data_IF_343202116238
#
_entry.id   IF_343202116238
#
_cell.length_a   1.000
_cell.length_b   1.000
_cell.length_c   1.000
_cell.angle_alpha   90.00
_cell.angle_beta   90.00
_cell.angle_gamma   90.00
#
_symmetry.space_group_name_H-M   'P 1'
#
loop_
_entity.id
_entity.type
_entity.pdbx_description
1 polymer ?
#
# COMPACT_ATOMS: atom_id res chain seq x y z
N UNK A 1 -56.88 -9.15 34.68
CA UNK A 1 -57.94 -9.36 34.26
C UNK A 1 -57.39 -8.95 32.49
N UNK A 2 -58.32 -10.11 31.39
CA UNK A 2 -58.40 -10.46 30.62
C UNK A 2 -58.63 -9.04 29.45
N UNK A 3 -58.10 -9.67 28.06
CA UNK A 3 -58.82 -9.17 26.52
C UNK A 3 -57.68 -8.85 25.63
N UNK A 4 -56.86 -10.13 24.83
CA UNK A 4 -57.60 -10.92 23.54
C UNK A 4 -58.22 -9.95 22.66
N UNK A 5 -57.74 -10.35 21.36
CA UNK A 5 -58.47 -10.41 20.32
C UNK A 5 -58.25 -9.30 19.23
N UNK A 6 -57.86 -9.62 17.73
CA UNK A 6 -57.53 -10.90 17.07
C UNK A 6 -57.67 -10.20 15.57
N UNK A 7 -56.98 -10.86 14.45
CA UNK A 7 -57.31 -11.09 13.43
C UNK A 7 -57.28 -10.04 12.37
N UNK A 8 -56.97 -9.64 11.20
CA UNK A 8 -57.53 -9.78 10.24
C UNK A 8 -56.52 -10.09 8.61
N UNK A 9 -56.16 -11.26 8.18
CA UNK A 9 -55.24 -11.35 6.94
C UNK A 9 -56.75 -10.93 5.41
N UNK A 10 -55.60 -10.54 4.97
CA UNK A 10 -56.13 -9.89 3.12
C UNK A 10 -55.69 -10.16 2.43
N UNK A 11 -55.52 -11.53 1.85
CA UNK A 11 -54.62 -11.98 0.14
C UNK A 11 -55.44 -10.92 -0.60
N UNK A 12 -54.54 -10.49 -1.76
CA UNK A 12 -55.28 -10.88 -3.05
C UNK A 12 -53.94 -10.90 -3.79
N UNK A 13 -54.32 -12.12 -4.56
CA UNK A 13 -53.28 -13.37 -5.68
C UNK A 13 -54.26 -12.42 -6.86
N UNK A 14 -53.46 -12.78 -7.64
CA UNK A 14 -53.47 -12.70 -9.34
C UNK A 14 -53.15 -11.37 -10.22
N UNK A 15 -52.30 -11.47 -11.71
CA UNK A 15 -52.69 -12.14 -12.60
C UNK A 15 -51.48 -12.95 -13.23
N UNK A 16 -51.38 -14.46 -13.79
CA UNK A 16 -50.63 -14.50 -14.57
C UNK A 16 -51.16 -14.31 -15.80
N UNK A 17 -50.67 -14.20 -16.91
CA UNK A 17 -50.62 -14.25 -18.27
C UNK A 17 -49.22 -14.73 -19.37
N UNK A 18 -49.67 -15.73 -19.98
CA UNK A 18 -48.83 -16.92 -20.86
C UNK A 18 -48.75 -15.88 -21.89
N UNK A 19 -48.49 -15.97 -22.26
CA UNK A 19 -48.77 -16.21 -24.09
C UNK A 19 -47.24 -17.06 -24.48
N UNK A 20 -47.92 -18.65 -24.70
CA UNK A 20 -47.43 -19.37 -25.99
C UNK A 20 -47.61 -19.30 -27.43
N UNK A 21 -46.52 -19.51 -28.31
CA UNK A 21 -46.95 -19.74 -29.48
C UNK A 21 -45.72 -19.36 -29.76
N UNK A 22 -44.78 -20.29 -30.91
CA UNK A 22 -45.19 -22.10 -31.50
C UNK A 22 -43.64 -22.18 -31.96
N UNK A 23 -43.62 -23.71 -32.00
CA UNK A 23 -42.67 -24.56 -32.35
C UNK A 23 -42.49 -24.19 -34.43
N UNK A 24 -41.25 -24.33 -34.91
CA UNK A 24 -40.97 -25.13 -35.99
C UNK A 24 -39.77 -25.77 -35.71
N UNK A 25 -39.34 -26.78 -35.87
CA UNK A 25 -38.36 -27.62 -36.70
C UNK A 25 -37.49 -27.63 -37.79
N UNK A 26 -36.29 -27.44 -37.90
CA UNK A 26 -36.00 -27.92 -38.93
C UNK A 26 -34.32 -28.50 -38.71
N UNK A 27 -33.85 -29.59 -38.79
CA UNK A 27 -32.98 -30.48 -38.56
C UNK A 27 -31.91 -30.23 -39.63
N UNK A 28 -30.36 -29.28 -39.23
CA UNK A 28 -29.42 -30.34 -40.40
C UNK A 28 -28.05 -30.01 -39.63
N UNK A 29 -27.36 -30.88 -39.36
CA UNK A 29 -26.25 -31.48 -38.57
C UNK A 29 -25.38 -30.98 -39.26
N UNK A 30 -24.21 -29.97 -39.17
CA UNK A 30 -22.52 -30.02 -39.53
C UNK A 30 -21.84 -29.67 -38.20
N UNK A 31 -21.09 -30.33 -38.47
CA UNK A 31 -19.45 -30.44 -37.88
C UNK A 31 -19.16 -29.52 -36.99
N UNK A 32 -18.52 -29.78 -36.54
CA UNK A 32 -17.83 -29.67 -35.18
C UNK A 32 -16.71 -28.71 -35.52
N UNK A 33 -16.02 -27.54 -34.97
CA UNK A 33 -15.07 -26.90 -35.37
C UNK A 33 -14.63 -26.36 -33.50
N UNK A 34 -14.01 -26.60 -33.08
CA UNK A 34 -13.46 -26.31 -31.72
C UNK A 34 -12.30 -24.92 -32.19
N UNK A 35 -13.23 -23.78 -31.88
CA UNK A 35 -12.30 -22.48 -31.43
C UNK A 35 -12.04 -22.17 -30.05
N UNK A 36 -11.04 -22.37 -29.60
CA UNK A 36 -10.45 -22.03 -28.64
C UNK A 36 -10.58 -20.24 -28.41
N UNK A 37 -11.37 -19.43 -28.04
CA UNK A 37 -11.22 -17.77 -27.77
C UNK A 37 -10.67 -17.91 -26.60
N UNK A 38 -9.09 -17.88 -26.24
CA UNK A 38 -8.29 -17.55 -25.28
C UNK A 38 -8.60 -16.31 -25.65
N UNK A 39 -9.62 -15.44 -24.67
CA UNK A 39 -8.91 -13.71 -24.91
C UNK A 39 -7.81 -13.59 -23.97
N UNK A 40 -6.78 -14.06 -24.04
CA UNK A 40 -5.39 -13.08 -23.88
C UNK A 40 -5.75 -11.21 -23.38
N UNK A 41 -5.89 -11.55 -22.41
CA UNK A 41 -6.02 -10.01 -21.96
C UNK A 41 -4.98 -9.68 -21.53
N UNK A 42 -3.74 -9.48 -22.72
CA UNK A 42 -2.77 -8.88 -22.43
C UNK A 42 -2.81 -7.14 -21.86
N UNK A 43 -3.02 -7.16 -20.38
CA UNK A 43 -2.89 -5.42 -20.17
C UNK A 43 -1.56 -4.98 -21.01
N UNK A 44 -1.66 -3.94 -21.69
CA UNK A 44 -1.07 -3.26 -22.43
C UNK A 44 -0.91 -2.07 -21.36
N UNK A 45 0.19 -2.33 -20.66
CA UNK A 45 1.14 -1.32 -20.03
C UNK A 45 1.33 -0.33 -20.93
N UNK A 46 0.99 0.80 -20.82
CA UNK A 46 1.47 1.87 -21.42
C UNK A 46 2.99 2.34 -20.39
N UNK A 47 3.86 2.11 -21.23
CA UNK A 47 4.81 2.71 -20.41
C UNK A 47 4.82 4.13 -20.84
N UNK A 48 4.45 4.68 -19.53
CA UNK A 48 4.29 6.69 -19.38
C UNK A 48 5.53 6.90 -19.91
N UNK A 49 6.34 7.05 -21.35
CA UNK A 49 7.54 7.84 -21.64
C UNK A 49 7.68 8.96 -21.14
N UNK A 50 8.23 9.02 -19.58
CA UNK A 50 8.87 10.23 -19.09
C UNK A 50 9.51 11.09 -20.15
N UNK A 51 9.43 12.59 -19.63
CA UNK A 51 9.98 13.41 -20.73
C UNK A 51 11.62 12.80 -21.06
N UNK A 52 12.16 12.81 -22.38
CA UNK A 52 13.35 12.52 -23.03
C UNK A 52 14.67 13.02 -22.20
N UNK A 53 14.19 14.54 -21.57
CA UNK A 53 15.43 14.95 -20.66
C UNK A 53 15.98 14.73 -19.66
N UNK A 54 14.31 13.82 -18.71
CA UNK A 54 14.75 13.49 -17.37
C UNK A 54 15.61 12.16 -17.50
N UNK A 55 15.62 11.56 -18.36
CA UNK A 55 16.34 9.82 -18.76
C UNK A 55 17.58 10.55 -18.63
N UNK A 56 18.16 11.34 -19.86
CA UNK A 56 19.48 11.71 -20.43
C UNK A 56 20.26 12.49 -19.22
N UNK A 57 19.34 12.92 -18.21
CA UNK A 57 20.01 13.69 -17.15
C UNK A 57 20.55 12.55 -16.03
N UNK A 58 19.47 11.28 -15.99
CA UNK A 58 19.98 10.33 -14.85
C UNK A 58 20.88 9.49 -15.50
N UNK A 59 20.97 9.15 -17.11
CA UNK A 59 21.99 8.36 -17.82
C UNK A 59 23.18 9.28 -17.74
N UNK A 60 23.15 10.36 -17.69
CA UNK A 60 24.77 11.12 -17.76
C UNK A 60 25.19 11.03 -16.14
N UNK A 61 23.93 11.06 -15.30
CA UNK A 61 24.70 11.01 -13.75
C UNK A 61 25.16 9.54 -13.43
N UNK A 62 24.72 8.08 -13.88
CA UNK A 62 25.11 7.15 -13.73
C UNK A 62 26.00 6.63 -14.53
N UNK A 63 26.34 7.72 -15.46
CA UNK A 63 27.72 7.36 -16.16
C UNK A 63 28.75 7.88 -15.49
N UNK A 64 28.93 8.89 -14.54
CA UNK A 64 29.75 9.95 -14.26
C UNK A 64 30.00 8.83 -12.57
N UNK A 65 29.27 7.44 -12.36
CA UNK A 65 29.29 7.30 -10.97
C UNK A 65 30.54 6.01 -10.76
N UNK A 66 30.70 5.65 -9.92
CA UNK A 66 32.21 4.48 -9.72
C UNK A 66 31.23 3.54 -9.68
N UNK A 67 31.57 2.27 -9.46
CA UNK A 67 31.34 0.99 -9.67
C UNK A 67 30.54 1.17 -7.79
N UNK A 68 31.34 1.51 -6.87
CA UNK A 68 31.02 1.76 -5.38
C UNK A 68 29.81 2.54 -5.79
N UNK A 69 29.47 3.45 -5.77
CA UNK A 69 28.70 4.59 -5.84
C UNK A 69 27.48 3.71 -6.45
N UNK A 70 27.51 3.31 -7.25
CA UNK A 70 26.32 2.32 -7.85
C UNK A 70 26.13 1.25 -7.40
N UNK A 71 26.82 0.72 -6.81
CA UNK A 71 26.44 -0.60 -5.69
C UNK A 71 25.60 0.15 -4.79
N UNK A 72 26.70 1.08 -3.90
CA UNK A 72 25.59 1.82 -2.29
C UNK A 72 24.65 2.09 -2.95
N UNK A 73 23.97 2.56 -4.07
CA UNK A 73 22.71 2.97 -3.96
C UNK A 73 21.22 2.22 -4.40
N UNK A 74 22.09 0.72 -4.37
CA UNK A 74 21.31 -0.42 -4.23
C UNK A 74 20.71 -0.59 -2.98
N UNK A 75 21.05 0.05 -1.89
CA UNK A 75 21.27 -0.37 -0.42
C UNK A 75 20.25 0.70 0.31
N UNK A 76 19.38 0.31 1.39
CA UNK A 76 18.21 0.79 1.59
C UNK A 76 18.39 0.17 3.24
N UNK A 77 18.87 1.46 4.27
CA UNK A 77 19.67 0.73 5.37
C UNK A 77 18.89 1.28 6.54
N UNK A 78 18.61 1.04 7.72
CA UNK A 78 17.85 0.50 9.10
C UNK A 78 19.07 1.53 9.50
N UNK A 79 17.96 2.49 9.56
CA UNK A 79 19.02 3.81 11.05
C UNK A 79 18.66 3.60 12.27
N UNK A 80 17.78 3.22 12.92
CA UNK A 80 17.59 2.59 14.46
C UNK A 80 18.24 3.62 15.97
N UNK A 81 18.42 4.88 15.58
CA UNK A 81 19.19 5.75 16.56
C UNK A 81 20.90 5.79 16.49
N UNK A 82 21.23 4.97 14.82
CA UNK A 82 22.90 4.65 14.59
C UNK A 82 22.87 6.05 13.60
N UNK A 83 24.67 6.42 14.43
CA UNK A 83 24.92 7.38 13.29
C UNK A 83 24.90 7.19 12.07
N UNK A 84 24.39 7.27 11.10
CA UNK A 84 24.39 7.32 9.70
C UNK A 84 25.77 7.56 8.62
N UNK A 85 26.06 8.59 9.25
CA UNK A 85 27.46 9.35 8.55
C UNK A 85 28.35 8.09 7.75
N UNK A 86 28.88 7.42 8.32
CA UNK A 86 29.69 6.15 7.74
C UNK A 86 28.95 5.94 6.51
N UNK A 87 27.63 5.53 6.80
CA UNK A 87 26.63 4.65 5.46
C UNK A 87 26.84 5.45 4.79
N UNK A 88 26.46 6.67 4.66
CA UNK A 88 26.44 7.46 3.54
C UNK A 88 27.56 8.25 2.94
N UNK A 89 28.83 7.84 3.80
CA UNK A 89 29.74 8.77 2.92
C UNK A 89 31.14 7.92 2.15
N UNK A 90 30.76 6.69 3.12
CA UNK A 90 32.07 5.40 2.81
C UNK A 90 31.09 5.03 1.69
N UNK A 91 29.66 4.07 2.01
CA UNK A 91 28.81 3.12 1.04
C UNK A 91 28.55 3.96 0.30
N UNK A 92 28.05 5.06 0.38
CA UNK A 92 26.77 5.22 -0.96
C UNK A 92 25.88 5.35 -1.12
N UNK A 93 24.99 5.22 0.36
CA UNK A 93 23.93 3.93 0.12
C UNK A 93 22.40 5.29 -0.46
N UNK A 94 21.61 4.33 -0.41
CA UNK A 94 20.45 5.04 -1.73
C UNK A 94 19.44 5.95 -0.55
N UNK A 95 19.57 5.25 0.50
CA UNK A 95 18.67 5.40 1.57
C UNK A 95 18.57 4.77 2.59
N UNK A 96 17.27 5.38 3.65
CA UNK A 96 17.36 5.54 4.80
C UNK A 96 16.38 4.93 5.37
N UNK A 97 15.76 3.78 6.46
CA UNK A 97 14.86 3.58 6.80
C UNK A 97 14.94 3.88 8.48
N UNK A 98 14.01 5.27 8.99
CA UNK A 98 13.75 4.98 9.98
C UNK A 98 12.31 4.49 10.48
N UNK A 99 12.83 4.45 12.03
CA UNK A 99 11.70 3.35 12.76
C UNK A 99 11.28 4.15 13.39
N UNK A 100 10.68 4.15 15.12
CA UNK A 100 9.45 4.97 15.66
C UNK A 100 11.02 5.25 17.07
N UNK A 101 12.13 4.25 17.19
CA UNK A 101 13.49 4.77 18.43
C UNK A 101 14.05 6.34 17.02
N UNK A 102 14.14 6.25 16.06
CA UNK A 102 14.36 8.00 15.38
C UNK A 102 13.79 9.20 15.63
N UNK A 103 12.57 8.62 16.12
CA UNK A 103 11.45 10.07 16.13
C UNK A 103 11.26 10.14 17.71
N UNK A 104 11.50 8.60 18.69
CA UNK A 104 11.42 8.98 20.05
C UNK A 104 11.75 10.25 20.57
N UNK A 105 10.44 11.00 21.58
CA UNK A 105 11.11 12.18 22.59
C UNK A 105 11.39 13.22 21.66
N UNK A 106 11.71 13.27 20.38
CA UNK A 106 12.24 14.21 19.63
C UNK A 106 11.01 15.34 19.23
N UNK A 107 11.26 16.79 19.38
CA UNK A 107 10.99 17.22 18.87
C UNK A 107 10.98 17.53 16.96
N UNK A 108 9.77 18.26 16.54
CA UNK A 108 9.78 18.43 14.72
C UNK A 108 11.35 19.19 14.24
N UNK A 109 11.86 19.93 14.87
CA UNK A 109 13.34 20.50 14.93
C UNK A 109 14.11 19.80 14.85
N UNK A 110 14.40 18.97 15.76
CA UNK A 110 15.40 17.67 16.20
C UNK A 110 15.36 16.51 14.61
N UNK A 111 13.81 16.18 14.61
CA UNK A 111 13.78 15.12 13.46
C UNK A 111 14.60 15.73 12.08
N UNK A 112 13.99 17.15 11.52
CA UNK A 112 14.44 17.68 10.50
C UNK A 112 15.61 18.05 10.57
N UNK A 113 16.46 18.26 12.14
CA UNK A 113 17.93 18.68 11.84
C UNK A 113 18.94 17.33 11.71
N UNK A 114 18.50 16.18 12.14
CA UNK A 114 18.92 14.73 11.73
C UNK A 114 18.98 14.13 10.55
N UNK A 115 17.33 14.63 9.90
CA UNK A 115 17.72 13.89 8.88
C UNK A 115 18.10 14.90 7.40
N UNK A 116 18.47 16.47 8.21
CA UNK A 116 18.73 17.47 6.83
C UNK A 116 20.19 16.79 6.79
N UNK A 117 21.05 16.46 8.25
CA UNK A 117 22.54 15.91 8.86
C UNK A 117 22.58 14.92 7.53
N UNK A 118 21.73 13.78 7.29
CA UNK A 118 21.75 12.73 6.69
C UNK A 118 21.85 13.08 5.20
N UNK A 119 21.07 14.12 4.61
CA UNK A 119 20.78 14.23 3.18
C UNK A 119 22.41 15.44 2.65
N UNK A 120 22.35 16.50 3.97
CA UNK A 120 23.75 16.95 3.67
C UNK A 120 25.39 15.69 3.26
N UNK A 121 25.12 14.83 4.30
CA UNK A 121 26.43 13.87 3.65
C UNK A 121 26.12 12.96 2.56
N UNK A 122 25.14 12.86 1.64
CA UNK A 122 24.85 12.50 0.77
C UNK A 122 25.34 12.83 -0.95
N UNK A 123 26.09 12.42 -1.42
CA UNK A 123 26.01 12.86 -2.80
C UNK A 123 24.80 12.80 -3.48
N UNK A 124 23.78 12.13 -4.15
CA UNK A 124 22.47 11.90 -4.26
C UNK A 124 21.65 12.09 -3.26
N UNK A 125 20.83 12.64 -3.11
CA UNK A 125 19.56 12.51 -2.28
C UNK A 125 18.64 10.94 -1.75
N UNK A 126 19.17 11.63 -0.63
CA UNK A 126 18.99 9.60 -0.27
C UNK A 126 16.79 9.58 -0.12
N UNK A 127 16.60 8.54 -0.45
CA UNK A 127 15.13 7.93 0.21
C UNK A 127 15.04 7.85 1.84
N UNK A 128 14.79 8.94 1.89
CA UNK A 128 14.30 8.92 3.20
C UNK A 128 12.97 7.88 3.82
N UNK A 129 12.29 7.38 4.50
CA UNK A 129 11.50 6.59 4.49
C UNK A 129 11.23 5.87 5.69
N UNK A 130 9.87 6.03 6.20
CA UNK A 130 9.26 5.30 7.49
C UNK A 130 8.07 4.23 7.40
N UNK A 131 7.89 3.46 8.45
CA UNK A 131 6.52 2.63 8.51
C UNK A 131 5.24 3.66 8.71
N UNK A 132 4.53 4.24 8.05
CA UNK A 132 3.46 4.93 8.68
C UNK A 132 2.48 4.72 8.39
N UNK A 133 1.99 3.03 8.47
CA UNK A 133 0.27 2.47 8.08
C UNK A 133 -0.78 3.07 8.39
N UNK A 134 -0.82 3.51 9.98
CA UNK A 134 -1.57 3.21 11.10
C UNK A 134 -2.15 2.13 11.53
N UNK A 135 -2.80 2.67 12.85
CA UNK A 135 -2.86 1.42 13.76
C UNK A 135 -1.59 0.82 14.56
N UNK A 136 -1.52 -0.40 14.51
CA UNK A 136 -0.64 -0.95 14.92
C UNK A 136 0.90 -0.39 14.61
N UNK A 137 1.12 -0.01 13.40
CA UNK A 137 2.24 0.00 12.74
C UNK A 137 2.48 1.74 12.34
N UNK A 138 2.76 2.63 13.46
CA UNK A 138 3.14 3.67 13.16
C UNK A 138 4.55 4.20 13.88
N UNK A 139 5.07 4.48 13.38
CA UNK A 139 6.89 5.30 13.97
C UNK A 139 6.69 6.48 14.33
N UNK A 140 6.46 7.81 13.48
CA UNK A 140 6.51 8.99 13.66
C UNK A 140 5.28 9.75 14.63
N UNK A 141 4.18 9.65 13.99
CA UNK A 141 2.85 9.82 14.97
C UNK A 141 2.68 9.27 16.18
N UNK A 142 3.61 8.13 16.36
CA UNK A 142 3.37 7.43 17.88
C UNK A 142 4.05 8.83 18.83
N UNK A 143 5.09 9.77 18.51
CA UNK A 143 5.33 10.55 19.28
C UNK A 143 4.36 11.54 19.71
N UNK A 144 4.44 11.63 20.91
CA UNK A 144 3.21 12.95 20.93
C UNK A 144 3.50 14.11 20.37
N UNK A 145 5.21 14.20 20.81
CA UNK A 145 6.05 16.13 20.56
C UNK A 145 5.64 16.22 18.94
N UNK A 146 5.19 14.64 18.15
CA UNK A 146 5.18 15.30 16.81
C UNK A 146 3.58 15.40 16.40
N UNK A 147 3.09 14.93 17.02
CA UNK A 147 1.17 14.73 16.70
C UNK A 147 0.52 14.04 17.95
N UNK A 148 -0.50 14.98 18.30
CA UNK A 148 -1.33 14.64 19.48
C UNK A 148 -1.59 13.45 19.82
N UNK A 149 -1.99 12.53 18.42
CA UNK A 149 -2.60 11.33 18.57
C UNK A 149 -2.39 10.20 17.26
N UNK A 150 -1.72 9.01 16.91
CA UNK A 150 -1.27 8.45 16.42
C UNK A 150 -2.16 8.62 14.93
N UNK A 151 -2.14 7.85 14.08
CA UNK A 151 -2.74 7.63 12.70
C UNK A 151 -3.85 6.14 13.22
N UNK A 152 -5.13 6.29 12.89
CA UNK A 152 -6.00 4.88 13.47
C UNK A 152 -5.69 3.49 11.93
N UNK A 153 -6.06 2.75 11.90
CA UNK A 153 -6.11 1.73 11.36
C UNK A 153 -6.67 2.13 9.62
N UNK A 154 -6.10 1.53 8.80
CA UNK A 154 -7.03 1.95 7.65
C UNK A 154 -8.57 1.46 7.55
N UNK A 155 -8.69 0.68 8.09
CA UNK A 155 -10.37 -0.05 8.67
C UNK A 155 -11.03 0.78 9.80
N UNK A 156 -10.43 1.71 10.37
CA UNK A 156 -10.74 1.95 11.40
C UNK A 156 -11.16 3.53 10.84
N UNK A 157 -10.42 4.22 10.24
CA UNK A 157 -10.68 5.52 9.25
C UNK A 157 -11.35 5.59 8.76
N UNK A 158 -11.69 4.39 8.00
CA UNK A 158 -13.22 4.04 6.94
C UNK A 158 -14.15 4.05 7.75
N UNK A 159 -14.02 3.48 8.72
CA UNK A 159 -15.58 3.00 9.70
C UNK A 159 -15.71 4.52 10.03
N UNK A 160 -15.01 5.35 10.65
CA UNK A 160 -15.33 6.40 11.09
C UNK A 160 -15.83 7.33 9.80
N UNK A 161 -15.53 7.58 8.85
CA UNK A 161 -16.21 8.42 7.93
C UNK A 161 -15.92 8.05 6.25
N UNK A 162 -15.50 7.08 5.99
CA UNK A 162 -15.90 6.17 4.64
C UNK A 162 -14.88 6.87 3.82
N UNK A 163 -15.08 7.07 2.42
CA UNK A 163 -13.86 7.13 1.71
C UNK A 163 -13.18 8.37 1.96
N UNK A 164 -14.09 9.46 2.30
CA UNK A 164 -13.92 10.76 2.71
C UNK A 164 -12.43 11.01 3.61
N UNK A 165 -12.53 9.93 4.75
CA UNK A 165 -11.59 10.04 5.78
C UNK A 165 -10.52 9.03 5.30
N UNK A 166 -10.60 8.20 4.36
CA UNK A 166 -9.18 7.72 3.72
C UNK A 166 -8.40 8.63 3.20
N UNK A 167 -9.61 10.02 2.00
CA UNK A 167 -8.65 10.76 1.02
C UNK A 167 -7.85 11.84 2.33
N UNK A 168 -8.74 11.95 3.10
CA UNK A 168 -8.22 13.65 4.45
C UNK A 168 -7.00 12.73 4.68
N UNK A 169 -6.96 11.26 5.67
CA UNK A 169 -5.83 10.81 6.21
C UNK A 169 -4.49 10.70 5.45
N UNK A 170 -5.06 10.68 3.94
CA UNK A 170 -3.71 10.09 3.17
C UNK A 170 -3.30 11.40 2.83
N UNK A 171 -3.79 12.38 2.32
CA UNK A 171 -3.46 13.68 2.49
C UNK A 171 -2.47 14.07 3.82
N UNK A 172 -3.19 14.14 4.91
CA UNK A 172 -2.49 14.55 6.15
C UNK A 172 -1.02 13.54 6.63
N UNK A 173 -1.50 12.61 6.09
CA UNK A 173 -0.10 11.90 6.48
C UNK A 173 0.93 12.10 5.35
N UNK A 174 0.85 12.54 4.40
CA UNK A 174 1.24 13.01 2.92
C UNK A 174 2.53 14.39 4.06
N UNK A 175 1.43 15.18 4.04
CA UNK A 175 1.79 16.62 4.54
C UNK A 175 2.82 16.36 6.00
N UNK A 176 2.09 16.02 6.55
CA UNK A 176 2.90 15.25 8.00
C UNK A 176 3.91 14.72 7.89
N UNK A 177 4.66 13.40 7.03
CA UNK A 177 6.04 13.14 6.67
C UNK A 177 6.79 13.93 6.13
N UNK A 178 6.44 14.60 4.91
CA UNK A 178 7.12 15.88 4.28
C UNK A 178 7.59 17.04 5.31
N UNK A 179 6.60 16.86 6.14
CA UNK A 179 6.76 18.14 7.07
C UNK A 179 8.61 17.89 8.04
N UNK A 180 8.41 16.51 8.25
CA UNK A 180 9.50 16.41 9.05
C UNK A 180 10.85 15.72 7.74
N UNK A 181 10.63 16.21 6.58
CA UNK A 181 11.87 15.96 5.76
C UNK A 181 11.51 13.97 5.39
N UNK A 182 10.93 12.93 5.64
CA UNK A 182 10.55 12.04 5.05
C UNK A 182 10.05 11.97 4.01
N UNK A 183 10.75 11.57 3.13
CA UNK A 183 10.31 11.75 1.44
C UNK A 183 9.70 10.44 1.09
N UNK A 184 9.25 8.87 1.85
CA UNK A 184 8.83 8.04 1.26
C UNK A 184 8.23 7.22 2.68
N UNK A 185 6.84 7.23 2.14
CA UNK A 185 6.27 6.01 3.17
C UNK A 185 6.18 4.39 3.11
N UNK A 186 6.82 3.88 3.94
CA UNK A 186 6.78 2.62 3.24
C UNK A 186 5.22 1.73 3.67
N UNK A 187 4.03 2.18 2.59
CA UNK A 187 2.69 2.00 2.72
C UNK A 187 2.15 2.53 1.43
N UNK A 188 1.23 2.03 0.67
CA UNK A 188 -0.13 1.26 1.90
C UNK A 188 0.14 -0.42 1.70
N UNK A 189 -0.34 -0.84 2.90
CA UNK A 189 -0.67 -2.21 2.73
C UNK A 189 -1.76 -2.69 1.46
N UNK A 190 -1.34 -4.12 0.80
CA UNK A 190 -2.34 -3.99 0.21
C UNK A 190 -2.59 -6.10 0.19
N UNK A 191 -1.89 -6.22 1.29
CA UNK A 191 -2.43 -7.65 1.91
C UNK A 191 -3.55 -7.89 2.13
N UNK A 192 -4.50 -8.54 1.93
CA UNK A 192 -6.02 -9.26 2.11
C UNK A 192 -5.97 -9.79 2.93
N UNK A 193 -6.71 -10.42 4.43
CA UNK A 193 -7.22 -11.77 5.04
C UNK A 193 -8.50 -11.35 5.51
N UNK A 194 -9.15 -12.60 5.90
CA UNK A 194 -10.62 -12.69 6.57
C UNK A 194 -10.60 -13.27 8.14
N UNK A 195 -9.09 -13.73 7.72
CA UNK A 195 -8.64 -14.86 9.44
C UNK A 195 -8.23 -13.44 10.42
N UNK A 196 -9.46 -13.22 12.11
CA UNK A 196 -8.44 -12.89 12.34
C UNK A 196 -7.45 -12.86 13.67
N UNK A 197 -7.18 -14.04 13.13
CA UNK A 197 -5.33 -14.65 13.65
C UNK A 197 -4.44 -14.75 12.87
N UNK A 198 -4.78 -14.03 11.70
CA UNK A 198 -3.87 -13.61 10.88
C UNK A 198 -2.73 -12.16 11.58
N UNK A 199 -1.18 -12.17 11.36
CA UNK A 199 -0.85 -10.69 11.35
C UNK A 199 -0.89 -9.80 10.66
N UNK A 200 -1.37 -10.10 9.59
CA UNK A 200 -2.03 -8.70 8.48
C UNK A 200 -3.11 -8.60 9.07
N UNK A 201 -3.96 -8.92 9.69
CA UNK A 201 -5.59 -9.31 10.13
C UNK A 201 -5.95 -7.06 10.53
N UNK A 202 -5.26 -6.68 11.26
CA UNK A 202 -5.38 -5.67 12.00
C UNK A 202 -4.12 -4.30 11.35
N UNK A 203 -3.59 -4.58 9.93
CA UNK A 203 -2.84 -4.01 8.92
C UNK A 203 -3.60 -4.25 7.60
N UNK A 204 -4.58 -5.13 7.28
CA UNK A 204 -4.88 -5.21 5.93
C UNK A 204 -6.40 -3.59 6.44
N UNK A 205 -6.63 -3.20 4.88
CA UNK A 205 -7.73 -2.32 4.75
C UNK A 205 -9.18 -3.40 4.94
N UNK A 206 -8.84 -4.31 4.44
CA UNK A 206 -10.29 -5.08 3.82
C UNK A 206 -9.84 -6.74 3.28
N UNK A 207 -10.64 -7.36 3.48
CA UNK A 207 -10.77 -8.92 2.94
C UNK A 207 -11.36 -9.41 1.43
N UNK A 208 -11.56 -7.30 0.91
CA UNK A 208 -11.90 -7.59 -0.26
C UNK A 208 -11.06 -7.05 -1.19
N UNK A 209 -10.52 -7.99 -2.07
CA UNK A 209 -9.93 -7.17 -3.16
C UNK A 209 -10.09 -5.66 -4.15
N UNK A 210 -11.11 -5.87 -4.34
CA UNK A 210 -11.46 -4.64 -5.12
C UNK A 210 -11.40 -3.39 -4.45
N UNK A 211 -12.07 -3.25 -3.04
CA UNK A 211 -12.23 -2.30 -1.83
C UNK A 211 -10.59 -2.13 -1.46
N UNK A 212 -10.05 -3.21 -1.61
CA UNK A 212 -8.51 -2.52 -1.16
C UNK A 212 -7.67 -2.42 -2.37
N UNK A 213 -8.03 -2.49 -3.18
CA UNK A 213 -7.43 -1.52 -4.67
C UNK A 213 -7.72 -0.41 -4.50
N UNK A 214 -9.03 0.08 -4.16
CA UNK A 214 -9.64 1.34 -4.28
C UNK A 214 -8.80 1.94 -2.88
N UNK A 215 -8.75 1.46 -1.96
CA UNK A 215 -7.98 1.65 -0.93
C UNK A 215 -6.80 2.43 -1.34
N UNK A 216 -5.92 1.53 -1.91
CA UNK A 216 -4.63 1.68 -2.13
C UNK A 216 -4.68 2.54 -3.43
N UNK A 217 -5.46 3.24 -4.57
CA UNK A 217 -5.63 4.09 -5.65
C UNK A 217 -5.61 5.03 -4.63
N UNK A 218 -6.52 5.50 -3.98
CA UNK A 218 -6.85 6.52 -2.97
C UNK A 218 -5.53 7.04 -2.22
N UNK A 219 -4.88 6.46 -1.81
CA UNK A 219 -3.52 6.48 -1.13
C UNK A 219 -2.66 7.47 -1.76
N UNK A 220 -1.97 6.16 -2.87
CA UNK A 220 -0.97 6.46 -3.87
C UNK A 220 -1.55 7.90 -4.29
N UNK A 221 -2.66 7.96 -5.25
CA UNK A 221 -2.85 9.31 -5.72
C UNK A 221 -2.60 10.39 -4.90
N UNK A 222 -3.41 10.64 -3.70
CA UNK A 222 -3.07 11.59 -2.50
C UNK A 222 -1.36 12.29 -2.38
N UNK A 223 -1.09 10.65 -1.85
CA UNK A 223 0.86 10.85 -1.71
C UNK A 223 1.29 11.35 -2.86
N UNK A 224 0.65 10.98 -3.98
CA UNK A 224 1.45 11.87 -5.25
C UNK A 224 1.05 13.22 -5.66
N UNK A 225 0.10 13.17 -5.20
CA UNK A 225 0.04 15.21 -5.31
C UNK A 225 0.81 15.57 -4.17
N UNK A 226 1.34 15.60 -3.27
CA UNK A 226 1.88 16.26 -2.45
C UNK A 226 3.23 15.57 -2.47
N UNK A 227 3.61 14.80 -3.58
CA UNK A 227 5.21 14.53 -3.85
C UNK A 227 5.55 13.67 -2.66
N UNK A 228 5.27 12.67 -1.94
CA UNK A 228 5.42 11.73 -1.31
C UNK A 228 5.61 10.40 -1.90
N UNK A 229 6.60 9.96 -1.66
CA UNK A 229 6.89 8.11 -2.24
C UNK A 229 6.07 7.25 -1.63
N UNK A 230 5.51 6.43 -2.28
CA UNK A 230 4.73 5.32 -1.46
C UNK A 230 5.44 3.72 -2.06
N UNK A 231 5.46 3.04 -0.87
CA UNK A 231 6.02 1.86 -1.47
C UNK A 231 4.67 0.79 -1.34
N UNK A 232 3.95 -0.04 -2.44
CA UNK A 232 3.15 -1.39 -2.03
C UNK A 232 3.33 -2.28 -1.46
N UNK A 233 3.08 -2.65 -0.64
CA UNK A 233 3.76 -3.61 0.28
C UNK A 233 2.28 -4.82 1.01
N UNK A 234 2.76 -6.02 1.28
CA UNK A 234 3.91 -6.74 0.62
C UNK A 234 3.90 -7.61 -0.21
N UNK A 235 4.99 -8.06 -0.81
CA UNK A 235 5.21 -8.94 -2.33
C UNK A 235 6.16 -9.96 -1.88
N UNK A 236 5.61 -10.72 -2.49
CA UNK A 236 4.25 -11.36 -3.24
C UNK A 236 2.82 -10.98 -2.06
N UNK A 237 2.94 -10.82 -0.74
CA UNK A 237 1.85 -10.97 0.12
C UNK A 237 1.62 -11.68 1.22
N UNK A 238 1.81 -11.55 2.18
CA UNK A 238 1.36 -12.63 3.53
C UNK A 238 0.53 -13.96 3.51
N UNK A 239 -1.16 -13.11 2.91
CA UNK A 239 -1.93 -14.50 3.04
C UNK A 239 -2.59 -14.57 4.52
N UNK A 240 -2.56 -15.75 4.83
CA UNK A 240 -2.58 -16.42 6.04
C UNK A 240 -1.04 -17.07 6.54
N UNK A 241 0.04 -16.47 6.22
CA UNK A 241 1.08 -17.06 6.59
C UNK A 241 2.09 -16.40 7.83
N UNK A 242 2.30 -16.67 8.75
CA UNK A 242 3.04 -15.95 9.69
C UNK A 242 4.12 -14.90 9.47
N UNK A 243 4.22 -13.95 10.40
CA UNK A 243 5.05 -12.66 10.34
C UNK A 243 6.66 -13.60 10.17
N UNK A 244 7.19 -13.12 9.42
CA UNK A 244 8.79 -13.75 9.27
C UNK A 244 9.46 -13.56 9.96
N UNK A 245 9.42 -12.04 10.30
CA UNK A 245 10.19 -11.90 11.63
C UNK A 245 10.74 -12.95 12.51
N UNK A 246 9.58 -13.95 12.37
CA UNK A 246 9.72 -14.61 13.64
C UNK A 246 10.31 -16.07 12.91
N UNK A 247 9.81 -16.10 11.74
CA UNK A 247 10.44 -17.71 10.85
C UNK A 247 11.87 -17.75 10.64
N UNK A 248 12.25 -18.66 10.77
CA UNK A 248 13.43 -19.34 10.61
C UNK A 248 14.04 -19.29 9.05
N UNK A 249 14.88 -18.88 8.85
CA UNK A 249 15.32 -19.32 7.26
C UNK A 249 14.88 -20.45 6.59
N UNK A 250 15.20 -21.57 7.06
CA UNK A 250 14.20 -22.66 6.68
C UNK A 250 13.49 -22.80 6.80
N UNK A 251 12.34 -21.97 7.13
CA UNK A 251 10.72 -22.07 6.75
C UNK A 251 10.57 -20.93 5.83
N UNK A 252 11.64 -19.91 5.77
CA UNK A 252 10.93 -19.52 4.15
C UNK A 252 11.00 -20.50 2.75
N UNK A 253 9.85 -20.94 2.45
CA UNK A 253 9.34 -21.64 1.58
C UNK A 253 10.77 -22.26 0.51
N UNK A 254 11.26 -23.64 0.42
CA UNK A 254 11.92 -23.58 -0.80
C UNK A 254 11.48 -23.22 -2.51
N UNK A 255 12.57 -22.74 -2.93
CA UNK A 255 12.03 -22.71 -4.44
C UNK A 255 11.63 -23.15 -5.26
N UNK A 256 10.22 -23.63 -4.96
CA UNK A 256 9.20 -24.64 -6.20
C UNK A 256 10.37 -24.57 -7.09
N UNK A 257 10.75 -25.68 -7.51
CA UNK A 257 11.39 -26.37 -8.87
C UNK A 257 10.86 -26.18 -10.18
#
# INVERSE_FOLDING_TARGET
>A
MKIKRTITSLLTAAMLATVLAGCQNTSEASKAQSANDEQNSQATMTETTAPPDLYSDIDDMISKMTVEEKVGQLFYVNCRGNDMSDAINKYHIGGVLLFGVDFDGKTKEEVNADIKAMQSNAKIPLIIGTDEEGGTVVRASDNPNLRDSAYLSPSDTFNNGGWSAIEDDAYDKAEFLLSLGVNVNMAPVCDITSNPDSFMYYRSFSSDAASTSRFVDTVVKASKEKKLGTVLKHFPGYGDNGDTHYLSLIHISEPTR
#
